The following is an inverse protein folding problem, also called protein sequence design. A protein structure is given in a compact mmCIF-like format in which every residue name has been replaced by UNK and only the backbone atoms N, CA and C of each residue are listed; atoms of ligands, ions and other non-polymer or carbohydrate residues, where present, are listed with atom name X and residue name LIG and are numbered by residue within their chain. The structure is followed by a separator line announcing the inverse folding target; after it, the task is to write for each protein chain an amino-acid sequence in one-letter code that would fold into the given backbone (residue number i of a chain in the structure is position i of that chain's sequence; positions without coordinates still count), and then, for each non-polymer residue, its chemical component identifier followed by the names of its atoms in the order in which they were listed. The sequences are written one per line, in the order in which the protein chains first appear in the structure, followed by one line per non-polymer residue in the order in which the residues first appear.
data_IF_553015086066
#
_entry.id   IF_553015086066
#
_cell.length_a   1.000
_cell.length_b   1.000
_cell.length_c   1.000
_cell.angle_alpha   90.00
_cell.angle_beta   90.00
_cell.angle_gamma   90.00
#
_symmetry.space_group_name_H-M   'P 1'
#
loop_
_entity.id
_entity.type
_entity.pdbx_description
1 polymer ?
2 water ?
#
# COMPACT_ATOMS: atom_id res chain seq x y z
N UNK A 1 1.05 -9.68 0.82
CA UNK A 1 -0.18 -9.22 0.14
C UNK A 1 -0.98 -8.31 1.07
N UNK A 2 -2.02 -7.67 0.52
CA UNK A 2 -2.94 -6.86 1.29
C UNK A 2 -2.22 -5.73 2.02
N UNK A 3 -1.33 -5.04 1.31
CA UNK A 3 -0.50 -4.00 1.92
C UNK A 3 -0.42 -2.75 1.06
N UNK A 4 -0.10 -1.63 1.70
CA UNK A 4 0.02 -0.34 1.03
C UNK A 4 1.42 0.23 1.21
N UNK A 5 1.98 0.75 0.12
CA UNK A 5 3.36 1.25 0.10
C UNK A 5 3.51 2.64 -0.52
N UNK A 6 2.49 3.11 -1.24
CA UNK A 6 2.59 4.36 -1.98
C UNK A 6 1.91 5.51 -1.26
N UNK A 7 1.36 6.43 -2.05
CA UNK A 7 0.69 7.61 -1.53
C UNK A 7 -0.79 7.48 -1.85
N UNK A 8 -1.61 7.45 -0.80
CA UNK A 8 -3.03 7.20 -0.96
C UNK A 8 -3.86 8.20 -0.17
#
# INVERSE_FOLDING_TARGET
SYSSYGQS
#
